data_IF_633532579872
#
_entry.id   IF_633532579872
#
_cell.length_a   1.000
_cell.length_b   1.000
_cell.length_c   1.000
_cell.angle_alpha   90.00
_cell.angle_beta   90.00
_cell.angle_gamma   90.00
#
_symmetry.space_group_name_H-M   'P 1'
#
loop_
_entity.id
_entity.type
_entity.pdbx_description
1 polymer ?
#
# COMPACT_ATOMS: atom_id res chain seq x y z
N UNK A 1 -0.23 -12.22 -6.63
CA UNK A 1 0.34 -11.94 -5.21
C UNK A 1 -0.65 -11.18 -4.33
N UNK A 2 -0.51 -11.73 -2.79
CA UNK A 2 -1.87 -11.89 -1.74
C UNK A 2 -1.56 -10.28 -1.59
N UNK A 3 -0.50 -10.07 -0.56
CA UNK A 3 0.04 -9.16 0.32
C UNK A 3 -1.06 -9.29 1.92
N UNK A 4 -2.35 -9.18 2.29
CA UNK A 4 -2.80 -9.75 3.32
C UNK A 4 -2.53 -9.23 4.56
N UNK A 5 -1.65 -8.28 4.84
CA UNK A 5 -1.23 -7.60 6.04
C UNK A 5 -2.92 -6.55 6.92
N UNK A 6 -2.98 -7.48 8.16
CA UNK A 6 -4.50 -6.71 8.68
C UNK A 6 -3.59 -5.71 10.20
N UNK A 7 -4.11 -4.85 10.20
CA UNK A 7 -3.89 -3.88 11.08
C UNK A 7 -5.02 -2.55 11.59
N UNK A 8 -5.11 -2.65 12.97
CA UNK A 8 -5.76 -1.36 13.37
C UNK A 8 -4.96 -0.34 13.34
N UNK A 9 -5.15 1.08 12.94
CA UNK A 9 -4.84 2.04 12.23
C UNK A 9 -5.21 3.20 14.08
N UNK A 10 -4.49 4.21 14.04
CA UNK A 10 -4.55 5.19 15.31
C UNK A 10 -6.06 5.52 15.40
N UNK A 11 -6.76 5.50 14.29
CA UNK A 11 -8.28 6.11 14.12
C UNK A 11 -8.97 5.37 14.37
N UNK A 12 -8.55 4.24 14.54
CA UNK A 12 -9.67 2.59 15.09
C UNK A 12 -10.36 1.90 14.00
N UNK A 13 -9.60 2.26 13.18
CA UNK A 13 -10.05 1.34 11.49
C UNK A 13 -9.11 0.32 11.12
N UNK A 14 -9.93 -0.47 10.55
CA UNK A 14 -8.85 -1.65 9.80
C UNK A 14 -8.43 -1.28 8.54
N UNK A 15 -7.16 -1.25 8.62
CA UNK A 15 -6.35 -1.40 7.57
C UNK A 15 -5.95 -2.51 6.90
N UNK A 16 -5.72 -2.83 5.44
CA UNK A 16 -6.15 -4.28 4.71
C UNK A 16 -5.12 -3.94 3.57
N UNK A 17 -3.85 -4.51 3.47
CA UNK A 17 -3.21 -4.67 2.42
C UNK A 17 -3.56 -5.75 1.63
N UNK A 18 -3.78 -5.54 0.03
CA UNK A 18 -4.06 -6.53 -0.93
C UNK A 18 -3.05 -6.75 -2.34
N UNK A 19 -2.30 -7.30 -2.57
CA UNK A 19 -1.35 -7.60 -3.73
C UNK A 19 -2.24 -7.15 -5.22
N UNK A 20 -1.41 -7.52 -6.30
CA UNK A 20 -2.34 -7.22 -7.78
C UNK A 20 -3.38 -8.80 -7.93
N UNK A 21 -3.15 -9.56 -7.30
CA UNK A 21 -3.74 -10.66 -7.42
C UNK A 21 -3.66 -11.65 -8.75
N UNK A 22 -2.24 -11.09 -9.22
CA UNK A 22 -1.82 -11.72 -10.85
C UNK A 22 -0.48 -12.16 -10.07
N UNK A 23 -0.55 -13.41 -11.34
CA UNK A 23 0.99 -13.89 -11.61
C UNK A 23 2.12 -13.15 -11.59
N UNK A 24 3.35 -13.59 -11.80
CA UNK A 24 4.34 -12.54 -12.08
C UNK A 24 4.95 -12.39 -13.82
N UNK A 25 3.93 -13.01 -13.97
CA UNK A 25 4.45 -12.94 -15.88
C UNK A 25 2.94 -13.00 -16.18
N UNK A 26 2.45 -12.13 -17.37
CA UNK A 26 2.68 -11.05 -17.39
C UNK A 26 2.67 -10.11 -16.15
N UNK A 27 2.90 -9.17 -16.08
CA UNK A 27 2.85 -8.20 -14.49
C UNK A 27 1.89 -7.49 -14.83
N UNK A 28 0.92 -7.43 -13.56
CA UNK A 28 -0.23 -6.94 -13.99
C UNK A 28 -0.96 -7.76 -14.68
N UNK A 29 -1.30 -9.30 -14.93
CA UNK A 29 -2.21 -9.81 -15.66
C UNK A 29 -4.09 -9.58 -15.39
N UNK A 30 -3.57 -8.95 -14.35
CA UNK A 30 -5.63 -8.73 -14.19
C UNK A 30 -5.53 -7.54 -14.15
N UNK A 31 -4.49 -6.40 -14.67
CA UNK A 31 -4.68 -5.16 -15.01
C UNK A 31 -5.30 -4.07 -13.72
N UNK A 32 -4.83 -4.70 -12.14
CA UNK A 32 -5.75 -3.80 -11.21
C UNK A 32 -4.72 -2.73 -10.41
N UNK A 33 -3.38 -2.77 -10.85
CA UNK A 33 -2.71 -2.05 -10.53
C UNK A 33 -2.72 -0.66 -10.29
N UNK A 34 -3.52 -0.09 -11.52
CA UNK A 34 -4.32 1.13 -11.86
C UNK A 34 -5.61 1.44 -11.65
N UNK A 35 -6.22 0.51 -11.50
CA UNK A 35 -7.67 0.57 -11.37
C UNK A 35 -8.25 1.12 -9.48
N UNK A 36 -9.14 1.53 -9.37
CA UNK A 36 -9.76 1.70 -8.28
C UNK A 36 -11.10 1.29 -8.20
N UNK A 37 -11.84 0.55 -9.02
CA UNK A 37 -13.11 0.33 -9.09
C UNK A 37 -13.17 -1.69 -8.57
N UNK A 38 -11.85 -2.19 -8.05
CA UNK A 38 -11.71 -3.26 -7.13
C UNK A 38 -10.99 -3.10 -6.05
N UNK A 39 -10.53 -4.16 -5.39
CA UNK A 39 -10.16 -3.96 -4.51
C UNK A 39 -8.65 -4.69 -3.94
N UNK A 40 -8.05 -4.85 -4.96
CA UNK A 40 -6.67 -5.47 -5.67
C UNK A 40 -5.27 -4.38 -5.79
N UNK A 41 -4.33 -4.38 -5.47
CA UNK A 41 -3.52 -3.60 -5.73
C UNK A 41 -3.48 -2.67 -4.56
N UNK A 42 -3.94 -2.49 -4.01
CA UNK A 42 -4.69 -1.65 -2.80
C UNK A 42 -4.02 -1.41 -1.44
N UNK A 43 -4.56 -0.45 -0.84
CA UNK A 43 -4.83 -0.72 0.97
C UNK A 43 -5.97 0.04 1.06
N UNK A 44 -6.96 -0.85 1.91
CA UNK A 44 -8.36 -0.87 2.03
C UNK A 44 -8.16 -0.11 3.67
N UNK A 45 -9.54 1.00 3.99
CA UNK A 45 -9.56 1.10 4.95
C UNK A 45 -11.01 1.27 5.62
N UNK A 46 -11.10 -0.06 6.32
CA UNK A 46 -12.37 -0.32 6.42
C UNK A 46 -13.18 0.49 8.29
N UNK A 47 -14.19 0.26 8.71
CA UNK A 47 -14.62 0.21 9.83
C UNK A 47 -15.97 -1.12 9.97
N UNK A 48 -14.85 -2.17 10.58
CA UNK A 48 -15.90 -3.17 11.16
C UNK A 48 -16.48 -2.92 12.81
N UNK A 49 -16.57 -2.04 13.11
CA UNK A 49 -17.81 -1.52 13.85
C UNK A 49 -18.86 -1.25 13.21
N UNK A 50 -20.02 -1.45 12.51
CA UNK A 50 -20.80 -0.48 11.89
C UNK A 50 -22.04 -0.67 12.97
N UNK A 51 -22.95 0.81 12.80
CA UNK A 51 -23.68 0.79 13.57
C UNK A 51 -25.23 -0.76 13.54
N UNK A 52 -24.89 -0.74 12.76
CA UNK A 52 -26.30 -2.32 12.92
C UNK A 52 -25.36 -3.27 12.59
N UNK A 53 -25.83 -4.79 12.87
CA UNK A 53 -25.35 -6.05 13.37
C UNK A 53 -25.45 -7.09 11.85
N UNK A 54 -26.40 -6.07 10.99
CA UNK A 54 -26.43 -7.09 9.19
C UNK A 54 -25.38 -6.25 8.27
N UNK A 55 -24.68 -4.94 8.65
CA UNK A 55 -23.37 -4.68 7.99
C UNK A 55 -22.32 -5.55 8.46
N UNK A 56 -21.67 -6.07 7.68
CA UNK A 56 -19.99 -6.45 8.19
C UNK A 56 -19.31 -5.84 8.75
N UNK A 57 -18.94 -4.59 7.63
CA UNK A 57 -17.99 -3.58 7.79
C UNK A 57 -18.94 -2.43 7.19
N UNK A 58 -18.26 -0.81 7.10
CA UNK A 58 -18.85 0.39 6.37
C UNK A 58 -17.61 0.83 5.65
N UNK A 59 -17.83 1.50 4.89
CA UNK A 59 -16.42 2.11 4.39
C UNK A 59 -16.46 3.27 5.20
N UNK A 60 -15.29 4.15 6.02
CA UNK A 60 -15.57 5.45 6.72
C UNK A 60 -15.90 6.71 5.19
N UNK A 61 -16.79 6.96 6.25
CA UNK A 61 -17.35 8.39 4.82
C UNK A 61 -15.80 9.66 4.79
N UNK A 62 -14.88 9.31 5.45
CA UNK A 62 -13.57 10.50 5.14
C UNK A 62 -12.49 9.48 4.05
N UNK A 63 -12.73 8.26 3.52
CA UNK A 63 -11.91 7.76 2.82
C UNK A 63 -12.18 8.50 1.16
N UNK A 64 -10.42 8.39 1.09
CA UNK A 64 -10.37 9.28 -0.77
C UNK A 64 -11.14 9.24 -1.71
N UNK A 65 -11.92 8.21 -2.16
CA UNK A 65 -12.65 7.63 -2.87
C UNK A 65 -13.82 7.42 -2.95
N UNK A 66 -14.42 7.74 -1.82
CA UNK A 66 -15.92 7.53 -1.26
C UNK A 66 -16.78 8.44 -2.34
N UNK A 67 -16.45 9.74 -2.41
CA UNK A 67 -17.11 10.42 -3.94
C UNK A 67 -16.49 10.10 -5.38
N UNK A 68 -15.45 9.01 -5.57
CA UNK A 68 -14.93 9.29 -6.58
C UNK A 68 -15.76 8.46 -7.47
N UNK A 69 -16.56 8.67 -8.61
CA UNK A 69 -17.37 7.78 -9.40
C UNK A 69 -16.40 6.45 -9.93
N UNK A 70 -17.52 5.55 -9.63
CA UNK A 70 -16.59 4.30 -10.18
C UNK A 70 -15.88 3.60 -8.80
N UNK A 71 -15.13 4.20 -8.45
CA UNK A 71 -13.71 4.09 -7.38
C UNK A 71 -14.70 2.90 -6.30
N UNK A 72 -14.27 1.91 -5.49
CA UNK A 72 -14.51 1.38 -4.40
C UNK A 72 -14.41 2.67 -3.43
N UNK A 73 -15.40 2.34 -2.17
CA UNK A 73 -14.92 3.26 -1.29
C UNK A 73 -14.85 3.32 0.50
N UNK A 74 -13.57 1.52 -0.16
CA UNK A 74 -12.80 1.19 0.86
C UNK A 74 -11.55 1.81 0.74
N UNK A 75 -11.16 2.01 -0.72
CA UNK A 75 -9.61 2.44 -0.83
C UNK A 75 -9.61 3.60 0.12
N UNK A 76 -7.93 3.04 0.37
CA UNK A 76 -7.32 4.77 1.17
C UNK A 76 -6.35 5.22 0.56
N UNK A 77 -5.25 3.92 -0.58
CA UNK A 77 -4.35 4.33 -1.38
C UNK A 77 -4.38 2.94 -2.56
N UNK A 78 -3.72 3.12 -3.53
CA UNK A 78 -3.82 2.03 -4.56
C UNK A 78 -2.12 2.22 -5.63
N UNK A 79 -2.22 1.23 -6.77
CA UNK A 79 -1.04 0.96 -6.93
C UNK A 79 0.14 0.50 -6.55
N UNK A 80 0.00 -0.84 -5.82
CA UNK A 80 1.02 -1.43 -5.29
C UNK A 80 0.66 -2.69 -5.78
N UNK A 81 2.49 -3.67 -6.20
CA UNK A 81 2.00 -4.93 -6.50
C UNK A 81 1.59 -6.19 -5.25
N UNK A 82 2.78 -6.09 -4.49
CA UNK A 82 2.49 -7.11 -3.18
C UNK A 82 2.90 -6.22 -1.96
N UNK A 83 2.11 -5.46 -1.49
CA UNK A 83 2.21 -5.35 0.16
C UNK A 83 2.11 -5.82 1.19
N UNK A 84 3.44 -6.07 1.34
CA UNK A 84 3.35 -7.61 2.32
C UNK A 84 3.29 -7.03 3.71
N UNK A 85 3.67 -6.02 4.43
CA UNK A 85 3.45 -5.77 6.01
C UNK A 85 3.26 -4.17 5.55
N UNK A 86 2.04 -3.55 6.48
CA UNK A 86 2.18 -2.03 7.46
C UNK A 86 2.36 -2.09 8.41
N UNK A 87 2.72 -0.83 8.53
CA UNK A 87 3.17 -0.50 10.20
C UNK A 87 2.69 1.05 10.19
N UNK A 88 2.12 1.16 11.55
CA UNK A 88 2.32 2.75 11.80
C UNK A 88 3.09 3.36 12.80
N UNK A 89 3.88 4.59 12.80
CA UNK A 89 4.55 5.18 13.57
C UNK A 89 3.79 5.58 14.66
N UNK A 90 4.19 5.23 15.88
CA UNK A 90 3.04 5.07 16.93
C UNK A 90 3.45 6.70 17.23
N UNK A 91 4.06 7.72 17.11
CA UNK A 91 4.20 9.12 17.54
C UNK A 91 3.37 9.59 16.79
N UNK A 92 3.17 9.32 15.22
CA UNK A 92 2.38 10.58 14.15
C UNK A 92 1.20 10.14 13.23
N UNK A 93 1.14 8.72 13.65
CA UNK A 93 0.46 7.94 12.69
C UNK A 93 0.84 7.97 11.23
N UNK A 94 2.03 8.16 10.76
CA UNK A 94 2.26 7.36 9.85
C UNK A 94 2.83 6.40 9.30
N UNK A 95 2.12 6.15 8.31
CA UNK A 95 1.48 4.34 7.42
C UNK A 95 2.87 4.69 6.69
N UNK A 96 3.49 2.98 7.29
CA UNK A 96 4.64 2.94 6.48
C UNK A 96 3.96 1.06 5.89
N UNK A 97 4.63 1.38 4.41
CA UNK A 97 3.96 -0.08 3.80
C UNK A 97 5.94 -0.91 3.10
N UNK A 98 6.09 -2.20 3.27
CA UNK A 98 6.87 -2.84 2.00
C UNK A 98 6.26 -3.86 1.13
N UNK A 99 6.82 -3.43 0.18
CA UNK A 99 5.89 -3.58 -1.18
C UNK A 99 6.96 -4.21 -2.16
N UNK A 100 6.59 -5.85 -2.34
CA UNK A 100 7.32 -6.73 -2.85
C UNK A 100 7.38 -6.39 -4.32
N UNK A 101 8.52 -6.08 -5.17
CA UNK A 101 8.69 -5.70 -6.24
C UNK A 101 8.39 -6.86 -7.76
N UNK A 102 8.54 -6.29 -8.96
CA UNK A 102 8.68 -7.69 -9.73
C UNK A 102 9.78 -7.94 -10.19
N UNK A 103 10.99 -7.60 -10.69
CA UNK A 103 12.31 -8.32 -11.65
C UNK A 103 13.21 -7.16 -11.11
N UNK A 104 13.41 -5.83 -10.81
CA UNK A 104 14.29 -4.75 -10.82
C UNK A 104 14.43 -4.00 -8.72
N UNK A 105 13.63 -3.58 -8.61
CA UNK A 105 13.15 -3.07 -7.13
C UNK A 105 12.31 -3.34 -6.25
N UNK A 106 12.70 -3.50 -4.58
CA UNK A 106 12.14 -3.64 -4.10
C UNK A 106 11.89 -2.06 -3.28
N UNK A 107 10.43 -1.92 -2.96
CA UNK A 107 9.96 -0.26 -2.29
C UNK A 107 9.85 -0.37 -0.72
N UNK A 108 9.73 0.67 -0.49
CA UNK A 108 9.21 1.54 1.08
C UNK A 108 8.51 2.95 1.01
N UNK A 109 7.33 2.94 1.33
CA UNK A 109 6.41 3.73 0.75
C UNK A 109 6.22 4.41 1.99
N UNK A 110 5.67 5.52 2.41
CA UNK A 110 5.41 6.64 3.38
C UNK A 110 3.76 6.81 2.55
N UNK A 111 3.10 6.31 2.90
CA UNK A 111 1.62 6.01 2.28
C UNK A 111 0.73 7.73 2.64
N UNK A 112 0.76 8.28 1.85
CA UNK A 112 -0.69 9.15 1.86
C UNK A 112 -1.99 8.72 1.39
N UNK A 113 -2.79 9.81 2.50
CA UNK A 113 -4.43 9.24 1.54
C UNK A 113 -4.36 9.54 0.39
N UNK A 114 -5.18 8.34 -0.30
CA UNK A 114 -5.72 8.59 -1.77
C UNK A 114 -4.44 8.60 -2.39
N UNK A 115 -3.12 8.38 -2.57
CA UNK A 115 -1.74 7.93 -3.23
C UNK A 115 -2.46 7.07 -3.84
N UNK A 116 -1.43 6.94 -5.44
CA UNK A 116 -1.25 6.57 -6.18
C UNK A 116 0.43 5.68 -6.42
N UNK A 117 0.27 4.52 -6.04
CA UNK A 117 2.09 4.00 -5.89
C UNK A 117 2.92 3.37 -7.34
N UNK A 118 2.30 3.48 -8.19
CA UNK A 118 2.21 3.38 -9.48
C UNK A 118 2.35 2.03 -10.08
N UNK A 119 2.68 1.04 -9.35
CA UNK A 119 1.98 -0.41 -10.31
C UNK A 119 1.06 -0.34 -11.03
N UNK A 120 1.11 -1.07 -12.24
CA UNK A 120 1.96 -1.21 -12.90
C UNK A 120 2.66 -0.56 -14.19
N UNK A 121 1.94 0.68 -13.99
CA UNK A 121 3.01 1.98 -14.58
C UNK A 121 4.53 2.11 -14.20
N UNK A 122 4.97 1.69 -13.15
CA UNK A 122 5.70 1.89 -12.71
C UNK A 122 6.25 0.76 -11.59
N UNK A 123 7.46 0.82 -11.35
CA UNK A 123 8.07 -0.53 -10.49
C UNK A 123 9.30 0.42 -9.84
N UNK A 124 9.48 1.32 -8.44
CA UNK A 124 9.79 1.97 -8.31
C UNK A 124 10.35 3.50 -9.02
N UNK A 125 11.64 3.44 -9.56
CA UNK A 125 12.30 4.34 -10.34
C UNK A 125 12.12 3.81 -11.87
N UNK A 126 11.44 2.49 -11.69
CA UNK A 126 11.52 2.04 -13.25
C UNK A 126 10.36 2.18 -13.98
N UNK A 127 10.27 2.14 -15.40
CA UNK A 127 9.03 2.15 -15.68
C UNK A 127 8.88 0.68 -16.17
N UNK A 128 7.49 0.18 -16.55
CA UNK A 128 7.18 -1.16 -17.04
C UNK A 128 6.45 -1.08 -18.15
N UNK A 129 5.35 -0.80 -17.57
CA UNK A 129 3.86 -0.85 -18.39
C UNK A 129 3.55 0.68 -19.15
N UNK A 130 4.23 1.25 -19.57
CA UNK A 130 4.26 3.01 -19.99
C UNK A 130 3.17 2.89 -20.97
N UNK A 131 2.55 2.23 -21.52
CA UNK A 131 0.92 1.95 -22.79
C UNK A 131 -0.19 2.35 -21.30
N UNK A 132 -0.02 1.68 -20.31
CA UNK A 132 -1.30 2.07 -19.12
C UNK A 132 -1.57 3.50 -19.03
N UNK A 133 -2.74 3.65 -18.92
CA UNK A 133 -3.12 5.33 -18.36
C UNK A 133 -2.78 5.12 -16.82
N UNK A 134 -2.07 6.17 -16.26
CA UNK A 134 -2.17 6.15 -14.61
C UNK A 134 -3.73 6.27 -14.23
N UNK A 135 -3.79 5.51 -13.30
CA UNK A 135 -5.09 5.81 -12.29
C UNK A 135 -4.80 7.43 -11.53
N UNK A 136 -6.37 8.33 -11.12
CA UNK A 136 -6.20 8.66 -10.84
C UNK A 136 -5.10 9.50 -10.28
N UNK A 137 -4.78 10.79 -10.02
CA UNK A 137 -4.06 11.74 -8.88
C UNK A 137 -2.14 11.00 -9.70
N UNK A 138 -1.24 11.85 -9.22
CA UNK A 138 0.54 11.44 -10.03
C UNK A 138 0.69 10.12 -9.05
N UNK A 139 1.70 10.02 -9.29
CA UNK A 139 2.19 8.48 -9.03
C UNK A 139 3.37 9.10 -8.23
N UNK A 140 3.13 8.63 -6.61
CA UNK A 140 4.03 8.74 -5.78
C UNK A 140 5.40 7.88 -5.50
N UNK A 141 6.19 8.29 -5.69
CA UNK A 141 7.71 7.65 -5.57
C UNK A 141 8.23 7.17 -4.02
N UNK A 142 8.73 6.24 -4.05
CA UNK A 142 8.89 5.14 -2.64
C UNK A 142 10.01 6.43 -2.30
N UNK A 143 9.90 6.25 -0.92
CA UNK A 143 11.14 7.26 0.44
C UNK A 143 12.36 5.96 -0.05
N UNK A 144 12.47 5.00 -0.21
CA UNK A 144 13.18 4.07 -0.10
C UNK A 144 13.55 3.08 -1.36
N UNK A 145 14.30 2.53 -2.49
CA UNK A 145 13.92 1.43 -2.91
C UNK A 145 15.11 0.83 -2.90
N UNK A 146 15.35 -0.50 -3.26
CA UNK A 146 16.54 -1.22 -3.57
C UNK A 146 16.81 -1.98 -4.93
N UNK A 147 17.58 -2.01 -6.08
CA UNK A 147 17.93 -2.90 -7.04
C UNK A 147 18.16 -4.40 -6.36
N UNK A 148 17.52 -5.18 -7.29
CA UNK A 148 17.54 -6.92 -6.74
C UNK A 148 18.72 -7.32 -6.76
N UNK A 149 19.61 -6.40 -7.00
CA UNK A 149 21.22 -7.00 -7.03
C UNK A 149 21.71 -7.08 -4.87
N UNK A 150 21.20 -5.83 -4.55
CA UNK A 150 21.03 -5.28 -2.98
C UNK A 150 19.98 -6.32 -2.31
N UNK A 151 19.21 -6.33 -2.78
CA UNK A 151 17.68 -7.12 -1.60
C UNK A 151 16.66 -7.36 -2.78
N UNK A 152 16.14 -8.61 -3.01
CA UNK A 152 15.60 -9.63 -3.13
C UNK A 152 13.91 -9.59 -2.98
N UNK A 153 13.32 -9.26 -1.62
CA UNK A 153 12.80 -9.49 -1.10
C UNK A 153 12.60 -7.95 0.13
N UNK A 154 11.89 -6.92 -0.20
CA UNK A 154 11.06 -5.90 1.09
C UNK A 154 9.81 -5.84 1.65
N UNK A 155 9.87 -7.04 2.44
CA UNK A 155 8.46 -6.96 3.11
C UNK A 155 7.83 -6.20 4.66
N UNK A 156 8.92 -4.96 5.05
CA UNK A 156 8.48 -4.14 5.46
C UNK A 156 9.23 -4.35 6.73
N UNK A 157 8.49 -3.12 7.87
CA UNK A 157 9.37 -3.27 9.12
C UNK A 157 8.68 -2.05 10.25
N UNK A 158 9.12 -1.26 10.67
CA UNK A 158 8.52 -0.86 12.08
C UNK A 158 9.46 0.61 12.27
N UNK A 159 9.06 1.84 12.57
CA UNK A 159 9.48 2.82 13.16
C UNK A 159 10.23 2.58 14.23
N UNK A 160 11.12 2.47 15.07
CA UNK A 160 12.00 2.63 15.89
C UNK A 160 11.98 3.30 16.88
N UNK A 161 11.08 3.38 18.18
CA UNK A 161 10.83 4.13 19.28
C UNK A 161 11.16 3.37 20.86
N UNK A 162 12.34 2.18 20.32
CA UNK A 162 12.74 1.92 21.54
C UNK A 162 13.99 2.56 22.63
N UNK A 163 14.34 2.48 23.67
CA UNK A 163 14.88 3.20 24.26
C UNK A 163 16.31 2.65 24.30
N UNK A 164 16.87 1.28 23.77
CA UNK A 164 17.96 0.93 24.29
C UNK A 164 19.20 1.39 22.95
N UNK A 165 18.55 1.83 21.93
CA UNK A 165 19.26 2.66 20.58
C UNK A 165 18.78 3.64 20.56
N UNK A 166 19.15 4.58 20.89
CA UNK A 166 18.78 5.63 20.70
C UNK A 166 19.00 6.77 19.63
N UNK A 167 19.91 6.40 18.66
CA UNK A 167 20.51 6.89 17.54
C UNK A 167 19.63 6.24 16.51
N UNK A 168 19.34 5.40 16.69
CA UNK A 168 18.30 4.94 15.57
C UNK A 168 16.49 5.32 15.91
N UNK A 169 16.03 6.13 17.15
CA UNK A 169 15.01 6.54 17.52
C UNK A 169 14.18 7.33 15.99
N UNK A 170 13.33 6.94 15.85
CA UNK A 170 12.59 7.62 14.48
C UNK A 170 12.62 7.23 13.11
N UNK A 171 14.19 6.12 13.41
CA UNK A 171 14.48 5.57 12.31
C UNK A 171 13.35 4.10 11.53
N UNK A 172 12.71 4.37 10.38
CA UNK A 172 12.13 2.93 10.28
C UNK A 172 13.19 2.03 9.42
N UNK A 173 13.33 0.61 10.40
CA UNK A 173 13.61 -0.27 10.55
C UNK A 173 13.00 -1.60 9.55
N UNK A 174 13.67 -1.93 8.48
CA UNK A 174 12.85 -2.81 7.55
C UNK A 174 13.77 -3.77 6.90
N UNK A 175 13.46 -4.80 6.50
CA UNK A 175 13.90 -5.95 5.66
C UNK A 175 13.09 -6.96 4.59
#
# INVERSE_FOLDING_TARGET
>A
HNGGCLKFGPDGYLYITTGDGASPNPPDGLSTGQGVDDLLSCLLRIDVHPADDKTPYTAPGDNPFVDHPGARPELWAFGFRNPWKLSFNGKNGELWIGDVGWELYEMVYLVKRGGNYGWSVMEGPQPVRGEIEPGPGPILPPIADHHHVESKSVTGGHVYRGKRLKSLTGAYIYG
#
